data_IF_105120561429
#
_entry.id   IF_105120561429
#
_cell.length_a   1.000
_cell.length_b   1.000
_cell.length_c   1.000
_cell.angle_alpha   90.00
_cell.angle_beta   90.00
_cell.angle_gamma   90.00
#
_symmetry.space_group_name_H-M   'P 1'
#
loop_
_entity.id
_entity.type
_entity.pdbx_description
1 polymer ?
#
# COMPACT_ATOMS: atom_id res chain seq x y z
N UNK A 1 -7.85 9.90 -14.10
CA UNK A 1 -7.00 9.89 -13.05
C UNK A 1 -6.28 11.39 -12.91
N UNK A 2 -6.56 11.95 -11.91
CA UNK A 2 -6.42 13.00 -11.02
C UNK A 2 -4.82 12.76 -9.90
N UNK A 3 -3.65 13.87 -10.44
CA UNK A 3 -3.28 13.49 -9.48
C UNK A 3 -2.70 14.48 -9.01
N UNK A 4 -1.88 14.34 -7.34
CA UNK A 4 -1.17 15.36 -6.54
C UNK A 4 0.49 14.91 -6.17
N UNK A 5 0.99 16.14 -6.22
CA UNK A 5 2.43 15.26 -5.80
C UNK A 5 2.90 16.49 -5.39
N UNK A 6 4.03 15.80 -4.32
CA UNK A 6 4.75 16.89 -3.23
C UNK A 6 6.48 16.46 -3.29
N UNK A 7 7.10 16.59 -2.63
CA UNK A 7 8.69 16.18 -2.18
C UNK A 7 8.36 14.80 -1.62
N UNK A 8 8.90 13.65 -2.54
CA UNK A 8 8.72 12.52 -2.12
C UNK A 8 7.84 11.77 -2.21
N UNK A 9 6.47 11.69 -2.36
CA UNK A 9 4.94 11.52 -2.19
C UNK A 9 4.44 11.73 -3.78
N UNK A 10 3.45 11.17 -4.19
CA UNK A 10 2.03 11.14 -5.14
C UNK A 10 1.05 10.76 -4.58
N UNK A 11 -0.35 11.42 -5.16
CA UNK A 11 -1.37 10.80 -4.81
C UNK A 11 -1.94 10.68 -6.18
N UNK A 12 -3.12 10.24 -6.51
CA UNK A 12 -3.86 9.63 -7.49
C UNK A 12 -5.34 9.53 -7.13
N UNK A 13 -6.30 9.95 -7.49
CA UNK A 13 -8.14 9.87 -7.79
C UNK A 13 -7.78 8.44 -9.03
N UNK A 14 -7.79 7.75 -9.29
CA UNK A 14 -8.95 7.25 -10.33
C UNK A 14 -10.38 7.21 -10.48
N UNK A 15 -10.66 7.89 -11.41
CA UNK A 15 -12.41 7.94 -11.86
C UNK A 15 -12.75 6.97 -12.29
N UNK A 16 -12.13 5.73 -12.99
CA UNK A 16 -12.48 4.73 -13.14
C UNK A 16 -12.94 3.70 -12.04
N UNK A 17 -12.08 3.17 -11.21
CA UNK A 17 -11.93 2.81 -9.72
C UNK A 17 -13.22 3.31 -8.86
N UNK A 18 -13.05 4.70 -8.84
CA UNK A 18 -13.48 5.24 -7.74
C UNK A 18 -12.45 5.62 -6.93
N UNK A 19 -11.01 4.81 -6.69
CA UNK A 19 -10.59 4.76 -5.24
C UNK A 19 -8.74 6.27 -5.68
N UNK A 20 -9.00 6.54 -4.35
CA UNK A 20 -7.52 7.10 -4.38
C UNK A 20 -6.53 6.52 -3.49
N UNK A 21 -5.16 6.18 -4.41
CA UNK A 21 -4.05 6.16 -3.91
C UNK A 21 -2.90 7.19 -4.02
N UNK A 22 -2.06 6.35 -3.12
CA UNK A 22 -0.86 7.22 -2.82
C UNK A 22 0.16 6.47 -2.88
N UNK A 23 1.61 7.22 -3.43
CA UNK A 23 2.99 6.39 -3.08
C UNK A 23 3.75 7.69 -2.41
N UNK A 24 4.93 7.27 -1.41
CA UNK A 24 5.69 7.52 -0.72
C UNK A 24 6.83 6.88 -0.75
N UNK A 25 8.06 7.74 -1.08
CA UNK A 25 9.02 7.06 -1.58
C UNK A 25 10.53 8.04 -1.27
N UNK A 26 11.76 7.39 -1.21
CA UNK A 26 13.04 8.20 -0.58
C UNK A 26 14.29 7.12 -1.31
N UNK A 27 15.00 7.48 -0.34
CA UNK A 27 16.58 6.64 -0.84
C UNK A 27 16.81 5.75 0.20
N UNK A 28 15.40 5.73 0.63
CA UNK A 28 15.64 3.90 1.56
C UNK A 28 14.55 3.51 1.74
N UNK A 29 13.79 3.42 0.45
CA UNK A 29 12.06 2.60 0.41
C UNK A 29 11.10 3.60 -0.40
N UNK A 30 10.46 2.53 -0.90
CA UNK A 30 8.82 3.06 -1.45
C UNK A 30 7.75 2.09 -1.38
N UNK A 31 6.66 2.91 -1.01
CA UNK A 31 5.37 2.12 -0.16
C UNK A 31 4.20 2.56 -1.39
N UNK A 32 2.94 1.91 -1.54
CA UNK A 32 1.81 2.20 -1.49
C UNK A 32 1.19 2.20 -0.74
N UNK A 33 -0.41 3.03 -1.15
CA UNK A 33 -1.22 3.20 0.41
C UNK A 33 -2.42 3.19 -0.92
N UNK A 34 -3.39 3.07 -0.24
CA UNK A 34 -5.21 3.02 -0.71
C UNK A 34 -5.57 4.19 0.21
N UNK A 35 -5.83 5.25 0.47
CA UNK A 35 -5.94 6.75 1.31
C UNK A 35 -7.26 6.78 1.13
N UNK A 36 -8.03 7.69 1.94
CA UNK A 36 -9.10 7.91 1.65
C UNK A 36 -9.60 9.24 1.03
N UNK A 37 -10.66 9.84 0.20
CA UNK A 37 -11.17 10.95 -0.20
C UNK A 37 -10.61 12.35 0.67
N UNK A 38 -11.15 12.17 1.98
CA UNK A 38 -10.59 13.35 3.00
C UNK A 38 -8.68 13.58 3.04
N UNK A 39 -8.25 12.44 3.09
CA UNK A 39 -6.65 12.81 3.25
C UNK A 39 -6.71 12.84 1.83
N UNK A 40 -6.73 12.32 0.44
CA UNK A 40 -6.39 13.06 -0.22
C UNK A 40 -6.46 14.48 -0.88
N UNK A 41 -8.16 14.47 0.00
CA UNK A 41 -8.35 16.25 0.05
C UNK A 41 -7.09 17.30 0.45
N UNK A 42 -6.90 16.52 1.72
CA UNK A 42 -5.83 17.57 2.83
C UNK A 42 -4.68 17.37 2.18
N UNK A 43 -4.19 16.50 1.23
CA UNK A 43 -3.00 16.66 0.03
C UNK A 43 -2.65 17.68 -0.20
N UNK A 44 -2.07 18.54 -0.36
CA UNK A 44 -1.36 20.34 -0.79
C UNK A 44 0.18 19.88 -1.13
N UNK A 45 0.21 20.37 -2.27
CA UNK A 45 2.11 20.75 -3.02
C UNK A 45 2.66 21.38 -2.06
N UNK A 46 2.39 22.37 -1.34
CA UNK A 46 3.07 23.28 -0.39
C UNK A 46 2.87 22.61 0.86
N UNK A 47 2.83 21.23 1.63
CA UNK A 47 2.69 21.15 2.52
C UNK A 47 4.37 20.09 2.94
N UNK A 48 4.52 19.76 4.21
CA UNK A 48 6.02 19.53 4.42
C UNK A 48 6.15 18.13 3.93
N UNK A 49 7.30 17.62 3.42
CA UNK A 49 7.02 15.96 3.36
C UNK A 49 6.72 15.26 3.95
N UNK A 50 7.13 15.32 5.51
CA UNK A 50 6.72 14.62 6.54
C UNK A 50 5.10 14.44 7.14
N UNK A 51 4.55 15.71 7.28
CA UNK A 51 3.32 15.96 7.30
C UNK A 51 2.52 14.93 6.23
N UNK A 52 2.91 15.18 4.94
CA UNK A 52 2.24 14.55 3.56
C UNK A 52 2.42 12.77 4.39
N UNK A 53 3.51 12.34 4.38
CA UNK A 53 4.29 11.08 4.77
C UNK A 53 3.04 10.54 6.08
N UNK A 54 2.99 11.32 6.98
CA UNK A 54 2.20 10.98 7.99
C UNK A 54 0.76 10.80 7.74
N UNK A 55 0.28 11.50 6.87
CA UNK A 55 -1.11 11.48 6.72
C UNK A 55 -1.89 10.30 5.40
N UNK A 56 -0.74 10.07 4.79
CA UNK A 56 -0.74 8.89 4.11
C UNK A 56 -0.50 7.66 4.78
N UNK A 57 0.28 8.03 5.90
CA UNK A 57 0.67 6.35 6.44
C UNK A 57 -0.46 6.37 7.37
N UNK A 58 -0.64 7.05 8.13
CA UNK A 58 -1.50 7.29 9.39
C UNK A 58 -3.06 7.22 8.69
N UNK A 59 -3.51 7.13 7.84
CA UNK A 59 -5.15 7.09 6.96
C UNK A 59 -4.89 6.33 5.89
N UNK A 60 -3.88 6.02 5.50
CA UNK A 60 -3.90 5.06 4.26
C UNK A 60 -3.60 3.34 4.38
N UNK A 61 -4.45 2.78 3.79
CA UNK A 61 -4.20 0.94 4.17
C UNK A 61 -3.10 0.73 3.60
N UNK A 62 -2.06 0.12 4.00
CA UNK A 62 -0.68 -0.14 3.11
C UNK A 62 -1.03 -1.51 2.27
N UNK A 63 -0.59 -1.31 0.58
CA UNK A 63 -0.94 -1.86 0.04
C UNK A 63 0.41 -2.66 -0.20
N UNK A 64 1.79 -2.27 -0.27
CA UNK A 64 3.25 -2.77 -1.00
C UNK A 64 4.48 -2.00 -0.05
N UNK A 65 5.39 -2.46 0.23
CA UNK A 65 6.34 -1.57 0.24
C UNK A 65 7.46 -2.05 0.23
N UNK A 66 8.93 -1.66 -0.59
CA UNK A 66 10.12 -2.20 -0.85
C UNK A 66 10.90 -0.99 -0.51
N UNK A 67 11.78 -2.04 0.65
CA UNK A 67 13.12 -1.38 1.26
C UNK A 67 14.53 -1.83 1.39
N UNK A 68 15.05 -0.58 1.07
CA UNK A 68 16.17 -0.97 0.43
C UNK A 68 17.42 0.40 1.36
N UNK A 69 17.21 0.39 2.51
CA UNK A 69 17.79 1.53 3.11
C UNK A 69 18.94 1.03 3.64
N UNK A 70 20.37 0.48 3.05
CA UNK A 70 21.35 -0.06 2.86
C UNK A 70 21.84 -0.17 5.17
N UNK A 71 20.64 -0.45 5.49
CA UNK A 71 20.94 -1.12 6.89
C UNK A 71 20.40 -2.63 6.84
N UNK A 72 20.17 -3.15 5.87
CA UNK A 72 19.86 -5.17 5.94
C UNK A 72 19.54 -4.88 4.09
N UNK A 73 19.45 -6.60 4.29
CA UNK A 73 19.68 -6.69 2.92
C UNK A 73 18.06 -6.05 2.67
N UNK A 74 17.70 -6.05 1.11
CA UNK A 74 16.69 -5.44 1.04
C UNK A 74 15.28 -6.40 0.88
N UNK A 75 14.27 -5.91 1.14
CA UNK A 75 13.47 -6.44 1.17
C UNK A 75 11.69 -5.93 0.89
N UNK A 76 11.02 -6.75 -0.23
CA UNK A 76 10.07 -6.33 -0.57
C UNK A 76 8.30 -7.43 0.76
N UNK A 77 7.85 -6.23 0.42
CA UNK A 77 5.97 -6.49 1.48
C UNK A 77 5.33 -6.51 0.57
N UNK A 78 4.51 -7.45 0.50
CA UNK A 78 3.31 -7.60 -0.42
C UNK A 78 1.91 -7.69 0.60
N UNK A 79 1.20 -6.68 0.84
CA UNK A 79 0.19 -6.52 2.03
C UNK A 79 -0.99 -6.92 0.80
N UNK A 80 -1.12 -6.32 0.09
CA UNK A 80 -2.36 -6.27 -1.10
C UNK A 80 -1.87 -7.51 -2.18
N UNK A 81 -2.21 -8.40 -2.64
CA UNK A 81 -1.80 -8.50 -4.55
C UNK A 81 -2.38 -7.87 -5.66
N UNK A 82 -3.32 -7.52 -5.18
CA UNK A 82 -3.96 -6.55 -5.91
C UNK A 82 -3.71 -5.14 -6.60
N UNK A 83 -2.28 -5.03 -5.61
CA UNK A 83 -1.31 -3.40 -5.46
C UNK A 83 -0.97 -2.87 -7.07
N UNK A 84 -1.29 -3.75 -8.19
CA UNK A 84 -0.47 -3.30 -9.60
C UNK A 84 -1.71 -3.04 -10.15
N UNK A 85 -3.05 -3.76 -9.87
CA UNK A 85 -4.58 -3.17 -10.32
C UNK A 85 -4.66 -2.29 -9.75
N UNK A 86 -4.72 -1.62 -8.25
CA UNK A 86 -4.84 -0.76 -8.01
C UNK A 86 -4.34 0.68 -8.32
N UNK A 87 -3.00 0.39 -7.96
CA UNK A 87 -1.82 1.74 -8.67
C UNK A 87 -1.43 1.26 -9.88
N UNK A 88 -2.02 1.37 -11.11
CA UNK A 88 -1.63 1.32 -12.08
C UNK A 88 -0.61 2.06 -12.97
N UNK A 89 -0.50 3.41 -12.04
CA UNK A 89 0.03 4.88 -12.83
C UNK A 89 1.61 4.61 -11.81
N UNK A 90 1.63 3.96 -10.90
CA UNK A 90 2.85 3.47 -9.49
C UNK A 90 3.81 2.56 -10.65
N UNK A 91 4.97 3.57 -10.44
CA UNK A 91 6.30 3.16 -11.37
C UNK A 91 7.01 2.13 -10.42
N UNK A 92 6.37 0.99 -10.12
CA UNK A 92 7.14 -0.14 -8.71
C UNK A 92 8.15 -1.07 -9.75
N UNK A 93 9.74 -0.80 -9.25
CA UNK A 93 10.34 -1.34 -9.71
C UNK A 93 10.29 -2.75 -9.28
N UNK A 94 9.96 -2.77 -7.63
CA UNK A 94 10.20 -4.48 -7.28
C UNK A 94 11.15 -4.73 -6.64
N UNK A 95 11.80 -5.29 -5.75
CA UNK A 95 12.68 -5.86 -4.83
C UNK A 95 12.70 -7.45 -5.25
N UNK A 96 13.98 -8.08 -5.26
CA UNK A 96 14.28 -9.10 -5.12
C UNK A 96 13.77 -10.30 -4.05
N UNK A 97 13.40 -9.90 -3.32
CA UNK A 97 13.26 -10.59 -1.86
C UNK A 97 12.27 -10.31 -1.60
N UNK A 98 10.93 -10.84 -2.21
CA UNK A 98 9.55 -10.78 -1.13
C UNK A 98 9.10 -11.90 -0.42
N UNK A 99 9.11 -11.10 0.67
CA UNK A 99 8.30 -12.28 2.07
C UNK A 99 7.45 -13.13 1.80
N UNK A 100 7.29 -14.16 2.22
CA UNK A 100 6.78 -15.35 1.94
C UNK A 100 4.84 -14.59 3.04
N UNK A 101 3.78 -15.18 2.25
CA UNK A 101 2.40 -14.74 2.42
C UNK A 101 2.41 -14.88 4.23
N UNK A 102 2.83 -15.92 4.72
CA UNK A 102 2.80 -16.31 5.95
C UNK A 102 3.43 -15.24 7.29
N UNK A 103 4.69 -15.01 6.74
CA UNK A 103 5.18 -13.53 7.48
C UNK A 103 4.50 -12.41 7.02
N UNK A 104 4.00 -12.60 6.34
CA UNK A 104 3.20 -10.90 5.96
C UNK A 104 2.17 -11.15 7.10
N UNK A 105 1.52 -12.46 7.08
CA UNK A 105 0.29 -12.10 7.99
C UNK A 105 0.24 -11.66 9.43
N UNK A 106 1.38 -12.75 9.69
CA UNK A 106 2.18 -12.92 10.94
C UNK A 106 2.53 -11.18 11.19
N UNK A 107 3.18 -10.04 10.52
CA UNK A 107 3.22 -8.94 10.82
C UNK A 107 1.63 -8.25 10.84
N UNK A 108 1.30 -8.33 9.94
CA UNK A 108 0.07 -7.95 9.96
C UNK A 108 -1.17 -7.96 11.10
N UNK A 109 -0.91 -9.15 12.03
CA UNK A 109 -1.67 -9.47 12.86
C UNK A 109 -0.92 -8.90 14.40
N UNK A 110 0.63 -8.70 14.29
CA UNK A 110 2.03 -8.18 15.01
C UNK A 110 2.06 -6.97 15.34
N UNK A 111 1.68 -6.00 14.49
CA UNK A 111 1.92 -4.60 14.01
C UNK A 111 0.87 -3.49 14.14
N UNK A 112 0.83 -2.41 14.84
CA UNK A 112 -0.35 -1.95 15.14
C UNK A 112 -0.51 -1.02 13.70
N UNK A 113 0.69 -0.57 13.68
CA UNK A 113 0.68 0.40 12.13
C UNK A 113 -0.70 -0.41 11.03
N UNK A 114 0.04 -2.09 10.81
CA UNK A 114 -0.55 -2.79 10.05
C UNK A 114 -2.64 -3.04 10.19
N UNK A 115 -2.57 -2.47 11.39
CA UNK A 115 -4.19 -3.20 11.31
C UNK A 115 -4.91 -2.75 10.36
N UNK A 116 -4.79 -2.24 9.56
CA UNK A 116 -6.11 -1.78 8.61
C UNK A 116 -6.25 -2.72 7.49
N UNK A 117 -5.08 -3.81 6.96
CA UNK A 117 -5.10 -4.56 6.26
C UNK A 117 -5.57 -6.08 6.88
N UNK A 118 -6.12 -6.10 8.25
CA UNK A 118 -6.50 -7.55 8.86
C UNK A 118 -7.84 -8.05 8.04
N UNK A 119 -8.66 -7.06 8.28
CA UNK A 119 -9.78 -7.59 7.67
C UNK A 119 -9.61 -7.92 5.97
N UNK A 120 -9.05 -7.17 5.42
CA UNK A 120 -8.83 -7.45 4.31
C UNK A 120 -8.26 -8.96 3.74
N UNK A 121 -7.21 -9.35 4.97
CA UNK A 121 -6.18 -10.26 4.83
C UNK A 121 -7.70 -11.52 5.13
N UNK A 122 -8.44 -11.64 6.04
CA UNK A 122 -9.23 -12.22 6.91
C UNK A 122 -10.56 -12.98 5.35
N UNK A 123 -11.06 -11.82 5.12
CA UNK A 123 -11.84 -11.91 4.08
C UNK A 123 -11.10 -12.57 2.47
N UNK A 124 -9.57 -12.24 2.15
CA UNK A 124 -9.04 -12.90 1.31
C UNK A 124 -8.84 -14.54 1.92
N UNK A 125 -8.27 -14.63 2.98
CA UNK A 125 -8.27 -16.26 3.30
C UNK A 125 -9.05 -17.31 3.33
N UNK A 126 -10.91 -16.28 4.14
CA UNK A 126 -12.20 -16.94 3.62
C UNK A 126 -12.10 -17.43 2.01
N UNK A 127 -12.25 -16.20 1.01
CA UNK A 127 -12.45 -16.32 -0.49
C UNK A 127 -11.53 -17.68 -0.47
N UNK A 128 -9.99 -18.03 -0.01
CA UNK A 128 -9.71 -19.06 -0.96
C UNK A 128 -9.94 -20.32 -0.08
N UNK A 129 -10.35 -20.60 1.27
CA UNK A 129 -10.51 -21.66 1.61
C UNK A 129 -11.83 -21.73 1.74
N UNK A 130 -13.01 -21.13 1.20
CA UNK A 130 -14.44 -21.77 0.42
C UNK A 130 -13.95 -22.22 -0.25
N UNK A 131 -14.25 -23.73 -0.86
CA UNK A 131 -14.26 -24.57 -1.95
C UNK A 131 -15.40 -24.13 -3.19
N UNK A 132 -14.51 -23.95 -4.42
CA UNK A 132 -15.08 -23.74 -5.69
C UNK A 132 -16.25 -24.64 -5.58
N UNK A 133 -17.28 -24.10 -5.47
CA UNK A 133 -18.48 -24.34 -5.65
C UNK A 133 -18.73 -26.09 -6.67
N UNK A 134 -18.85 -27.29 -5.90
CA UNK A 134 -19.32 -28.55 -6.69
C UNK A 134 -20.51 -27.56 -7.17
N UNK A 135 -20.40 -27.58 -8.63
CA UNK A 135 -21.50 -27.32 -9.75
C UNK A 135 -22.39 -28.14 -9.98
N UNK A 136 -23.04 -29.22 -9.37
CA UNK A 136 -23.98 -30.28 -9.89
C UNK A 136 -24.83 -30.43 -10.70
#
# INVERSE_FOLDING_TARGET
MIFKQGSGWKACYDEKSGRYTAEYGGMGGYHLYEITEEAFALLDSDMSEIDAIHLIHDEGRHLYMDVNDRCGPPYTVVFDDEYRELCPWASIVGGEHVWPKELTDAAIELFASEKKNREYRRRKKKQSEAPAGTDE
#
